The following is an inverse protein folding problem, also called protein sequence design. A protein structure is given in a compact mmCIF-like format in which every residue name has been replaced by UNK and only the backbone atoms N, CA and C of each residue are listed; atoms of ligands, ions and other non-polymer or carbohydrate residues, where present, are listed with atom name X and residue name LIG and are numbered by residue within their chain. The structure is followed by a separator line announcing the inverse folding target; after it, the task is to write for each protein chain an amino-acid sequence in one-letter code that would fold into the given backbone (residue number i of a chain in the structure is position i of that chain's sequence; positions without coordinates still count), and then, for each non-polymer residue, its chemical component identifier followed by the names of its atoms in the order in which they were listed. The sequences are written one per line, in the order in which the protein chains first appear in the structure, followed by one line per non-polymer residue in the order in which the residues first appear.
data_IF_168550014594
#
_entry.id   IF_168550014594
#
_cell.length_a   1.000
_cell.length_b   1.000
_cell.length_c   1.000
_cell.angle_alpha   90.00
_cell.angle_beta   90.00
_cell.angle_gamma   90.00
#
_symmetry.space_group_name_H-M   'P 1'
#
loop_
_entity.id
_entity.type
_entity.pdbx_description
1 polymer ?
#
# COMPACT_ATOMS: atom_id res chain seq x y z
N UNK A 1 12.80 -29.66 13.81
CA UNK A 1 11.50 -29.88 14.58
C UNK A 1 11.84 -29.87 15.73
N UNK A 2 12.86 -30.71 17.06
CA UNK A 2 12.93 -30.61 18.31
C UNK A 2 12.73 -29.50 18.82
N UNK A 3 13.85 -28.47 18.73
CA UNK A 3 13.39 -27.32 19.45
C UNK A 3 12.10 -26.39 19.21
N UNK A 4 11.36 -26.63 18.27
CA UNK A 4 10.35 -26.18 17.96
C UNK A 4 9.25 -26.77 18.83
N UNK A 5 9.29 -28.28 19.23
CA UNK A 5 8.79 -28.81 19.93
C UNK A 5 8.85 -28.68 21.51
N UNK A 6 10.29 -27.81 22.07
CA UNK A 6 10.49 -27.44 23.16
C UNK A 6 10.26 -26.73 23.59
N UNK A 7 10.26 -25.78 22.59
CA UNK A 7 9.68 -24.09 22.89
C UNK A 7 7.81 -23.96 23.22
N UNK A 8 7.20 -24.47 22.31
CA UNK A 8 5.78 -24.59 22.17
C UNK A 8 5.06 -25.61 23.66
N UNK A 9 6.22 -26.34 24.10
CA UNK A 9 5.86 -26.96 25.33
C UNK A 9 6.69 -26.25 26.27
N UNK A 10 7.02 -25.75 26.39
CA UNK A 10 7.84 -24.28 27.62
C UNK A 10 8.83 -24.49 28.04
N UNK A 11 9.44 -25.78 27.50
CA UNK A 11 10.68 -26.17 28.22
C UNK A 11 11.95 -25.37 27.33
N UNK A 12 12.02 -24.40 26.38
CA UNK A 12 12.75 -23.39 25.69
C UNK A 12 12.29 -22.78 26.10
N UNK A 13 12.50 -20.99 26.38
CA UNK A 13 12.38 -20.12 26.21
C UNK A 13 12.63 -19.29 24.61
N UNK A 14 13.55 -19.63 24.44
CA UNK A 14 13.85 -18.79 22.74
C UNK A 14 13.16 -19.34 21.76
N UNK A 15 12.68 -18.36 21.01
CA UNK A 15 11.68 -18.91 19.81
C UNK A 15 12.81 -19.26 18.61
N UNK A 16 12.74 -20.77 18.19
CA UNK A 16 13.52 -21.24 16.95
C UNK A 16 13.26 -20.20 15.44
N UNK A 17 13.83 -19.02 15.41
CA UNK A 17 13.09 -18.47 14.32
C UNK A 17 13.24 -18.89 13.16
N UNK A 18 14.55 -19.43 12.87
CA UNK A 18 14.98 -20.37 11.84
C UNK A 18 14.04 -21.21 11.28
N UNK A 19 13.31 -22.43 11.91
CA UNK A 19 12.57 -23.12 12.12
C UNK A 19 11.15 -22.77 11.34
N UNK A 20 10.69 -21.63 12.09
CA UNK A 20 9.55 -20.95 11.60
C UNK A 20 9.33 -20.48 10.66
N UNK A 21 10.63 -19.48 9.97
CA UNK A 21 10.90 -19.01 8.58
C UNK A 21 10.81 -20.33 7.72
N UNK A 22 11.27 -21.67 7.89
CA UNK A 22 11.57 -22.44 7.08
C UNK A 22 10.42 -22.96 6.78
N UNK A 23 9.12 -23.31 7.83
CA UNK A 23 8.02 -23.41 7.55
C UNK A 23 6.78 -22.39 6.88
N UNK A 24 7.23 -21.32 7.12
CA UNK A 24 6.65 -19.95 6.82
C UNK A 24 6.72 -20.10 4.92
N UNK A 25 8.01 -19.95 4.90
CA UNK A 25 8.72 -20.61 3.32
C UNK A 25 7.70 -21.78 2.37
N UNK A 26 7.95 -22.94 3.29
CA UNK A 26 7.41 -24.04 2.77
C UNK A 26 6.07 -23.85 2.48
N UNK A 27 4.50 -23.20 3.39
CA UNK A 27 3.56 -22.77 3.20
C UNK A 27 3.15 -21.74 2.53
N UNK A 28 4.38 -21.00 1.94
CA UNK A 28 4.29 -19.72 0.93
C UNK A 28 4.46 -20.72 -0.66
N UNK A 29 5.19 -21.47 -0.57
CA UNK A 29 5.93 -21.68 -1.90
C UNK A 29 4.37 -22.06 -3.00
N UNK A 30 3.66 -22.49 -2.92
CA UNK A 30 2.57 -22.87 -3.95
C UNK A 30 1.42 -21.37 -3.80
N UNK A 31 1.00 -20.90 -2.94
CA UNK A 31 0.45 -19.47 -3.21
C UNK A 31 1.33 -18.20 -4.33
N UNK A 32 2.88 -18.19 -3.80
CA UNK A 32 3.93 -17.39 -4.47
C UNK A 32 3.79 -18.01 -6.10
N UNK A 33 3.98 -19.07 -6.48
CA UNK A 33 3.71 -19.39 -7.52
C UNK A 33 2.04 -19.24 -8.47
N UNK A 34 1.13 -19.23 -7.65
CA UNK A 34 -0.34 -19.00 -7.94
C UNK A 34 -0.42 -17.41 -7.90
N UNK A 35 -0.15 -16.79 -7.02
CA UNK A 35 -0.61 -15.17 -7.00
C UNK A 35 1.02 -14.37 -6.85
N UNK A 36 0.71 -12.96 -7.13
CA UNK A 36 1.55 -11.89 -6.60
C UNK A 36 1.65 -11.81 -5.58
N UNK A 37 3.33 -12.63 -4.90
CA UNK A 37 3.52 -12.23 -4.00
C UNK A 37 4.10 -10.87 -3.62
N UNK A 38 3.57 -10.24 -2.64
CA UNK A 38 4.45 -8.64 -1.84
C UNK A 38 4.83 -9.24 -0.70
N UNK A 39 6.16 -9.22 -0.43
CA UNK A 39 6.30 -9.05 0.93
C UNK A 39 5.93 -10.47 1.61
N UNK A 40 4.84 -10.26 2.76
CA UNK A 40 3.85 -11.60 3.30
C UNK A 40 2.25 -11.62 2.81
N UNK A 41 2.50 -10.83 1.83
CA UNK A 41 0.93 -10.62 1.05
C UNK A 41 0.74 -11.63 -0.33
N UNK A 42 -0.32 -11.94 -0.41
CA UNK A 42 -0.81 -12.81 -2.00
C UNK A 42 -1.79 -11.97 -2.28
N UNK A 43 -1.48 -11.17 -3.85
CA UNK A 43 -2.57 -10.75 -4.41
C UNK A 43 -2.96 -11.36 -5.64
N UNK A 44 -4.46 -11.63 -6.29
CA UNK A 44 -4.57 -11.83 -7.39
C UNK A 44 -6.43 -10.85 -7.63
N UNK A 45 -6.73 -10.82 -8.89
CA UNK A 45 -7.91 -10.61 -9.55
C UNK A 45 -8.81 -11.42 -8.93
N UNK A 46 -8.44 -12.88 -9.28
CA UNK A 46 -9.15 -13.93 -8.94
C UNK A 46 -9.63 -13.69 -7.51
N UNK A 47 -9.63 -12.89 -6.09
CA UNK A 47 -9.99 -12.39 -4.94
C UNK A 47 -11.02 -11.93 -5.35
N UNK A 48 -11.45 -11.29 -5.84
CA UNK A 48 -13.07 -10.26 -6.40
C UNK A 48 -12.64 -8.90 -5.63
N UNK A 49 -13.65 -8.37 -5.96
CA UNK A 49 -14.05 -7.00 -5.57
C UNK A 49 -12.87 -5.87 -5.59
N UNK A 50 -11.59 -6.05 -6.40
CA UNK A 50 -10.84 -5.47 -6.78
C UNK A 50 -11.50 -4.79 -7.97
N UNK A 51 -10.94 -3.20 -8.46
CA UNK A 51 -11.57 -2.38 -9.30
C UNK A 51 -10.57 -1.35 -9.74
N UNK A 52 -11.57 -0.74 -10.79
CA UNK A 52 -10.53 0.80 -11.02
C UNK A 52 -10.52 1.65 -10.11
N UNK A 53 -8.80 2.11 -10.17
CA UNK A 53 -9.49 3.33 -8.81
C UNK A 53 -9.13 4.72 -9.30
N UNK A 54 -8.82 4.85 -10.95
CA UNK A 54 -8.62 5.70 -11.60
C UNK A 54 -7.29 6.30 -12.02
N UNK A 55 -7.09 6.75 -13.29
CA UNK A 55 -5.62 6.86 -13.59
C UNK A 55 -4.77 5.53 -13.92
N UNK A 56 -5.21 5.14 -14.40
CA UNK A 56 -4.27 3.71 -15.25
C UNK A 56 -3.88 2.82 -13.81
N UNK A 57 -4.91 3.10 -12.61
CA UNK A 57 -4.40 1.96 -11.66
C UNK A 57 -5.82 1.29 -11.22
N UNK A 58 -5.89 0.29 -10.94
CA UNK A 58 -6.61 -1.02 -10.25
C UNK A 58 -6.31 -1.25 -8.64
N UNK A 59 -7.39 -1.96 -8.14
CA UNK A 59 -7.19 -2.11 -6.59
C UNK A 59 -7.47 -3.26 -6.81
N UNK A 60 -6.19 -4.16 -6.56
CA UNK A 60 -6.13 -5.78 -6.39
C UNK A 60 -6.65 -6.01 -4.89
N UNK A 61 -7.47 -6.91 -4.45
CA UNK A 61 -7.82 -8.06 -3.30
C UNK A 61 -6.62 -8.88 -2.91
N UNK A 62 -6.41 -9.43 -1.89
CA UNK A 62 -5.18 -10.41 -1.62
C UNK A 62 -5.47 -10.74 -0.01
N UNK A 63 -4.34 -11.32 0.46
CA UNK A 63 -4.31 -11.96 1.73
C UNK A 63 -2.92 -11.99 2.40
N UNK A 64 -2.91 -11.56 3.89
CA UNK A 64 -1.35 -11.43 4.31
C UNK A 64 -1.38 -13.05 5.19
N UNK A 65 -0.49 -13.75 5.14
CA UNK A 65 -0.13 -14.97 5.64
C UNK A 65 1.28 -14.45 6.81
N UNK A 66 1.41 -15.29 7.79
CA UNK A 66 1.90 -15.64 8.66
C UNK A 66 2.24 -16.69 9.35
N UNK A 67 3.10 -17.57 9.67
CA UNK A 67 3.00 -18.62 10.45
C UNK A 67 3.60 -17.90 12.21
N UNK A 68 2.92 -18.16 13.34
CA UNK A 68 3.42 -18.04 14.39
C UNK A 68 3.09 -18.90 15.63
N UNK A 69 4.19 -18.82 16.19
CA UNK A 69 3.87 -19.74 17.55
C UNK A 69 3.13 -18.63 18.42
N UNK A 70 2.22 -19.55 19.56
CA UNK A 70 1.04 -18.88 20.10
C UNK A 70 0.97 -19.92 20.97
N UNK A 71 0.30 -19.99 22.33
CA UNK A 71 -0.03 -20.88 23.77
C UNK A 71 -0.60 -21.81 22.97
N UNK A 72 -1.09 -21.56 21.59
CA UNK A 72 -2.21 -22.97 21.46
C UNK A 72 -1.51 -23.86 19.90
N UNK A 73 -0.10 -23.64 19.81
CA UNK A 73 0.72 -24.11 18.67
C UNK A 73 1.34 -23.44 17.99
N UNK A 74 1.67 -23.57 16.46
CA UNK A 74 1.76 -23.05 15.36
C UNK A 74 0.65 -22.69 14.88
N UNK A 75 0.20 -21.17 14.88
CA UNK A 75 -1.21 -21.00 14.26
C UNK A 75 -0.95 -20.05 12.93
N UNK A 76 -1.43 -19.93 11.48
CA UNK A 76 -1.32 -19.77 10.56
C UNK A 76 -2.19 -18.47 10.46
N UNK A 77 -1.62 -17.27 10.81
CA UNK A 77 -2.26 -16.04 10.96
C UNK A 77 -2.35 -15.33 9.37
N UNK A 78 -4.10 -15.16 8.98
CA UNK A 78 -4.15 -14.96 7.87
C UNK A 78 -5.56 -13.64 8.09
N UNK A 79 -5.25 -12.30 7.00
CA UNK A 79 -6.08 -11.44 7.34
C UNK A 79 -6.13 -10.55 5.66
N UNK A 80 -7.04 -10.22 5.19
CA UNK A 80 -7.63 -9.16 4.17
C UNK A 80 -6.79 -8.67 4.19
N UNK A 81 -6.42 -8.73 2.67
CA UNK A 81 -5.02 -7.02 2.45
C UNK A 81 -5.57 -6.74 0.81
N UNK A 82 -5.33 -5.70 0.89
CA UNK A 82 -6.08 -4.60 -0.41
C UNK A 82 -4.86 -3.88 -0.50
N UNK A 83 -4.75 -3.93 -2.15
CA UNK A 83 -3.53 -2.44 -2.29
C UNK A 83 -3.68 -2.15 -4.16
N UNK A 84 -2.67 -1.42 -4.53
CA UNK A 84 -2.91 -0.90 -6.07
C UNK A 84 -2.16 -1.24 -6.86
N UNK A 85 -2.27 -1.52 -8.11
CA UNK A 85 -1.71 -2.13 -9.26
C UNK A 85 -1.64 -1.59 -10.40
N UNK A 86 -0.84 -1.31 -11.00
CA UNK A 86 -0.73 -1.11 -12.58
C UNK A 86 -1.77 -1.67 -13.38
N UNK A 87 -3.00 -0.91 -14.32
CA UNK A 87 -3.71 -1.40 -15.21
C UNK A 87 -3.17 -2.05 -16.14
N UNK A 88 -3.47 -3.21 -16.49
CA UNK A 88 -2.93 -4.32 -17.94
C UNK A 88 -3.31 -3.72 -19.06
N UNK A 89 -2.56 -2.66 -19.83
CA UNK A 89 -3.38 -1.51 -21.07
C UNK A 89 -2.38 -1.17 -21.96
N UNK A 90 -2.78 -0.93 -23.01
CA UNK A 90 -2.07 0.05 -23.46
C UNK A 90 -1.49 0.89 -23.19
N UNK A 91 0.03 1.71 -23.28
CA UNK A 91 0.64 2.44 -22.48
C UNK A 91 -0.08 4.14 -23.15
N UNK A 92 -0.95 4.34 -24.50
CA UNK A 92 -1.21 5.07 -24.83
C UNK A 92 -2.25 5.69 -23.75
N UNK A 93 -3.69 4.40 -23.45
CA UNK A 93 -4.61 4.71 -22.56
C UNK A 93 -4.25 4.80 -21.42
N UNK A 94 -3.16 4.07 -20.81
CA UNK A 94 -2.65 4.80 -19.82
C UNK A 94 -2.33 6.02 -19.47
N UNK A 95 -1.36 6.62 -20.57
CA UNK A 95 -1.09 7.94 -20.54
C UNK A 95 -2.38 8.99 -20.43
N UNK A 96 -3.89 8.90 -20.97
CA UNK A 96 -4.71 9.61 -21.75
C UNK A 96 -5.28 9.36 -20.02
N UNK A 97 -5.26 7.93 -19.60
CA UNK A 97 -6.15 8.15 -17.89
C UNK A 97 -5.37 9.11 -16.73
N UNK A 98 -4.24 8.68 -16.79
CA UNK A 98 -3.44 9.31 -16.00
C UNK A 98 -3.30 10.88 -16.40
N UNK A 99 -3.20 11.48 -17.26
CA UNK A 99 -3.02 12.92 -17.81
C UNK A 99 -4.43 13.43 -18.02
N UNK A 100 -5.36 12.53 -17.60
CA UNK A 100 -6.68 13.32 -17.57
C UNK A 100 -6.59 14.45 -19.44
N UNK A 101 -6.44 12.95 -20.35
CA UNK A 101 -6.75 13.76 -21.69
C UNK A 101 -7.75 13.01 -22.71
N UNK A 102 -8.42 13.69 -23.56
CA UNK A 102 -9.55 12.76 -24.27
C UNK A 102 -8.81 12.54 -25.62
N UNK A 103 -7.75 12.94 -26.16
CA UNK A 103 -7.30 12.88 -27.63
C UNK A 103 -5.56 12.51 -27.96
N UNK A 104 -5.23 11.31 -28.43
CA UNK A 104 -3.99 11.34 -28.32
C UNK A 104 -3.15 12.26 -29.60
N UNK A 105 -4.33 13.36 -30.25
CA UNK A 105 -3.89 13.86 -31.71
C UNK A 105 -2.96 14.66 -30.56
N UNK A 106 -3.37 15.43 -30.01
CA UNK A 106 -2.75 16.69 -28.99
C UNK A 106 -0.95 16.64 -28.61
N UNK A 107 0.11 17.40 -28.62
CA UNK A 107 1.18 17.41 -28.37
C UNK A 107 1.11 17.46 -26.69
N UNK A 108 1.90 16.54 -25.74
CA UNK A 108 1.84 16.63 -24.80
C UNK A 108 3.06 17.97 -23.89
N UNK A 109 2.52 18.07 -23.49
CA UNK A 109 3.14 19.43 -22.35
C UNK A 109 4.55 19.26 -22.00
N UNK A 110 5.55 20.03 -21.89
CA UNK A 110 6.54 19.52 -21.19
C UNK A 110 6.02 19.19 -19.49
N UNK A 111 5.53 19.82 -19.10
CA UNK A 111 4.86 19.48 -17.41
C UNK A 111 4.28 17.88 -18.04
N UNK A 112 3.35 17.56 -18.73
CA UNK A 112 2.64 16.48 -18.56
C UNK A 112 3.99 15.13 -19.41
N UNK A 113 4.55 15.40 -19.91
CA UNK A 113 5.76 14.64 -20.74
C UNK A 113 6.34 14.25 -19.33
N UNK A 114 6.69 15.02 -18.53
CA UNK A 114 7.39 15.34 -16.89
C UNK A 114 6.78 14.28 -16.01
N UNK A 115 5.46 14.09 -15.61
CA UNK A 115 4.68 13.77 -14.92
C UNK A 115 4.36 12.26 -15.76
N UNK A 116 4.90 12.11 -16.89
CA UNK A 116 4.62 10.71 -17.37
C UNK A 116 5.45 9.65 -17.25
N UNK A 117 6.95 10.53 -17.37
CA UNK A 117 8.12 10.23 -17.49
C UNK A 117 8.10 9.51 -15.71
N UNK A 118 7.93 10.11 -14.71
CA UNK A 118 8.25 9.50 -13.72
C UNK A 118 7.02 8.68 -13.11
N UNK A 119 6.08 9.03 -13.40
CA UNK A 119 4.90 7.50 -13.45
C UNK A 119 5.31 5.84 -14.17
N UNK A 120 5.41 5.95 -15.12
CA UNK A 120 6.43 4.98 -16.12
C UNK A 120 7.80 4.87 -15.59
N UNK A 121 8.38 5.29 -15.08
CA UNK A 121 9.68 5.35 -14.65
C UNK A 121 9.66 3.56 -13.74
N UNK A 122 10.57 2.77 -14.18
CA UNK A 122 10.52 1.50 -13.85
C UNK A 122 9.31 0.56 -14.32
N UNK A 123 8.28 1.04 -14.77
CA UNK A 123 7.31 -0.28 -15.18
C UNK A 123 7.66 -0.66 -16.11
N UNK A 124 7.42 -2.30 -16.02
CA UNK A 124 7.62 -3.23 -17.61
C UNK A 124 6.35 -3.17 -18.54
N UNK A 125 7.18 -3.15 -19.44
CA UNK A 125 6.15 -3.06 -20.67
C UNK A 125 6.39 -4.50 -21.63
N UNK A 126 5.76 -4.62 -22.39
CA UNK A 126 5.70 -5.49 -23.85
C UNK A 126 5.09 -5.14 -24.97
N UNK A 127 6.38 -5.33 -25.74
CA UNK A 127 6.34 -4.77 -27.39
C UNK A 127 5.05 -5.51 -28.05
N UNK A 128 4.37 -4.74 -28.83
CA UNK A 128 3.24 -5.73 -29.72
C UNK A 128 3.77 -5.57 -30.99
N UNK A 129 4.48 -4.87 -30.81
CA UNK A 129 4.73 -4.76 -33.01
C UNK A 129 5.18 -6.06 -33.76
N UNK A 130 5.58 -6.64 -32.74
CA UNK A 130 6.13 -8.26 -33.20
C UNK A 130 5.38 -9.18 -33.08
N UNK A 131 4.90 -9.93 -34.24
CA UNK A 131 3.59 -11.05 -33.33
C UNK A 131 4.69 -12.14 -33.35
N UNK A 132 5.91 -12.64 -33.21
CA UNK A 132 6.44 -13.96 -33.12
C UNK A 132 7.30 -13.51 -31.88
N UNK A 133 7.32 -12.73 -31.42
CA UNK A 133 8.24 -12.65 -29.95
C UNK A 133 7.36 -11.55 -29.45
N UNK A 134 7.57 -12.40 -27.90
CA UNK A 134 7.00 -10.96 -26.73
C UNK A 134 7.85 -10.78 -26.07
N UNK A 135 8.79 -9.66 -26.09
CA UNK A 135 9.95 -8.77 -25.32
C UNK A 135 9.39 -8.35 -24.20
N UNK A 136 10.12 -8.21 -23.28
CA UNK A 136 9.48 -7.37 -21.89
C UNK A 136 10.71 -6.24 -21.86
N UNK A 137 10.30 -5.53 -21.74
CA UNK A 137 11.78 -4.34 -21.36
C UNK A 137 10.99 -3.40 -19.91
N UNK A 138 11.96 -2.86 -19.04
CA UNK A 138 11.83 -2.10 -17.96
C UNK A 138 12.35 -0.48 -18.25
N UNK A 139 10.99 0.38 -18.32
CA UNK A 139 11.40 2.18 -18.69
C UNK A 139 12.42 2.29 -17.84
N UNK A 140 13.11 2.97 -18.41
CA UNK A 140 13.90 4.16 -18.09
C UNK A 140 13.89 5.42 -17.80
N UNK A 141 12.99 5.91 -19.23
CA UNK A 141 12.73 6.97 -19.02
C UNK A 141 11.82 7.12 -20.44
N UNK A 142 11.36 8.75 -20.44
CA UNK A 142 10.89 9.31 -21.88
C UNK A 142 11.68 10.51 -22.60
N UNK A 143 11.63 9.86 -23.99
CA UNK A 143 12.09 11.49 -24.66
C UNK A 143 12.22 12.19 -24.80
N UNK A 144 12.91 13.19 -24.79
CA UNK A 144 12.55 14.85 -24.64
C UNK A 144 12.45 15.47 -25.60
N UNK A 145 12.48 15.01 -26.95
CA UNK A 145 12.12 15.01 -28.72
C UNK A 145 10.54 14.45 -28.90
N UNK A 146 9.71 14.49 -29.51
CA UNK A 146 8.83 14.02 -30.07
C UNK A 146 9.37 12.47 -31.44
N UNK A 147 8.42 11.66 -31.40
CA UNK A 147 8.63 10.84 -32.34
C UNK A 147 9.31 10.85 -33.60
N UNK A 148 8.66 11.73 -34.16
CA UNK A 148 9.03 12.21 -35.70
C UNK A 148 10.73 12.48 -35.97
N UNK A 149 10.97 13.24 -34.83
CA UNK A 149 12.36 14.10 -35.22
C UNK A 149 13.27 12.89 -34.37
N UNK A 150 12.50 11.68 -33.49
CA UNK A 150 13.80 11.20 -33.03
C UNK A 150 14.33 9.94 -34.16
N UNK A 151 15.85 10.16 -34.19
CA UNK A 151 16.49 9.21 -34.75
C UNK A 151 17.64 8.01 -33.83
N UNK A 152 17.92 7.39 -34.78
CA UNK A 152 18.81 6.68 -33.58
C UNK A 152 20.07 5.97 -34.27
N UNK A 153 21.13 5.40 -34.08
CA UNK A 153 22.38 4.45 -34.67
C UNK A 153 21.92 3.28 -34.87
N UNK A 154 21.88 3.17 -35.99
CA UNK A 154 21.77 1.55 -36.69
C UNK A 154 22.78 1.66 -37.84
N UNK A 155 23.96 0.87 -36.96
CA UNK A 155 25.38 0.05 -37.10
C UNK A 155 26.07 0.75 -38.09
N UNK A 156 26.22 2.34 -37.65
CA UNK A 156 26.62 3.61 -38.14
C UNK A 156 25.84 4.26 -38.92
N UNK A 157 24.64 4.15 -39.04
CA UNK A 157 23.69 4.85 -39.83
C UNK A 157 22.21 5.20 -39.45
N UNK A 158 21.92 6.70 -39.30
CA UNK A 158 20.88 7.10 -38.46
C UNK A 158 19.99 7.42 -39.41
N UNK A 159 18.81 6.47 -38.54
CA UNK A 159 17.66 6.12 -39.04
C UNK A 159 16.48 6.86 -37.86
N UNK A 160 15.22 7.32 -38.47
CA UNK A 160 14.07 7.72 -38.45
C UNK A 160 13.26 6.99 -37.36
N UNK A 161 12.50 6.62 -36.04
CA UNK A 161 12.18 5.27 -35.50
C UNK A 161 11.10 5.39 -36.12
N UNK A 162 9.97 6.52 -36.74
CA UNK A 162 9.05 6.07 -37.66
C UNK A 162 9.25 6.00 -38.89
N UNK A 163 10.38 5.47 -39.49
CA UNK A 163 10.58 5.32 -41.02
C UNK A 163 11.47 3.82 -40.78
N UNK A 164 11.88 2.91 -39.27
CA UNK A 164 12.50 2.02 -39.29
C UNK A 164 11.38 1.18 -39.10
N UNK A 165 9.68 1.79 -37.86
CA UNK A 165 9.16 0.57 -37.69
C UNK A 165 7.90 0.72 -39.13
N UNK A 166 7.98 1.61 -40.15
CA UNK A 166 7.33 1.53 -41.36
C UNK A 166 8.23 0.68 -42.24
N UNK A 167 9.55 0.35 -42.25
CA UNK A 167 10.17 -0.25 -43.03
C UNK A 167 10.31 -1.43 -42.42
N UNK A 168 10.84 -1.65 -41.19
CA UNK A 168 10.89 -3.35 -40.68
C UNK A 168 9.88 -3.77 -40.57
N UNK A 169 8.71 -3.18 -40.14
CA UNK A 169 7.80 -4.40 -39.39
C UNK A 169 6.30 -3.93 -40.13
N UNK A 170 6.24 -2.71 -41.18
CA UNK A 170 5.36 -2.31 -42.27
C UNK A 170 3.77 -1.99 -41.16
N UNK A 171 4.29 -1.06 -40.36
CA UNK A 171 3.47 -0.34 -39.05
C UNK A 171 3.88 1.28 -38.99
N UNK A 172 2.93 1.95 -39.95
CA UNK A 172 2.51 2.69 -39.70
C UNK A 172 1.82 3.87 -38.25
N UNK A 173 2.84 4.40 -37.68
CA UNK A 173 2.59 4.95 -35.81
C UNK A 173 1.90 6.21 -36.79
N UNK A 174 0.79 6.49 -35.64
CA UNK A 174 0.11 7.47 -35.50
C UNK A 174 0.12 8.79 -34.64
N UNK A 175 1.03 8.58 -33.53
CA UNK A 175 1.08 8.89 -32.17
C UNK A 175 2.28 9.76 -32.64
N UNK A 176 2.53 10.30 -33.64
CA UNK A 176 4.11 10.40 -33.60
C UNK A 176 4.67 12.08 -33.05
N UNK A 177 3.80 12.10 -32.74
CA UNK A 177 4.24 14.09 -31.77
C UNK A 177 4.31 13.82 -30.43
N UNK A 178 3.82 12.12 -30.20
CA UNK A 178 4.32 11.55 -28.65
C UNK A 178 5.74 11.58 -28.69
N UNK A 179 6.43 11.36 -27.40
CA UNK A 179 7.18 10.80 -26.62
C UNK A 179 7.30 9.69 -27.07
N UNK A 180 8.87 8.75 -27.12
CA UNK A 180 9.16 7.99 -27.11
C UNK A 180 9.59 7.10 -25.76
N UNK A 181 9.25 5.92 -25.40
CA UNK A 181 9.56 5.42 -24.33
C UNK A 181 11.09 5.10 -24.67
N UNK A 182 11.53 5.27 -23.62
CA UNK A 182 13.41 4.62 -23.29
C UNK A 182 13.09 3.37 -22.15
N UNK A 183 13.85 2.55 -22.94
CA UNK A 183 14.25 1.39 -22.18
C UNK A 183 16.05 0.82 -22.36
N UNK A 184 16.16 -0.08 -21.66
CA UNK A 184 18.00 -0.65 -21.84
C UNK A 184 18.70 0.52 -21.20
N UNK A 185 19.95 0.55 -21.77
CA UNK A 185 21.31 1.76 -20.95
C UNK A 185 21.46 2.56 -21.74
N UNK A 186 22.39 3.68 -20.72
CA UNK A 186 22.35 5.10 -21.29
C UNK A 186 23.22 4.67 -22.27
N UNK A 187 24.30 3.55 -22.24
CA UNK A 187 24.91 3.34 -23.39
C UNK A 187 24.83 2.28 -24.80
N UNK A 188 23.41 2.15 -24.57
CA UNK A 188 22.66 0.94 -25.40
C UNK A 188 21.00 1.17 -25.34
N UNK A 189 20.84 2.31 -25.83
CA UNK A 189 18.96 2.75 -25.61
C UNK A 189 18.19 2.30 -26.55
N UNK A 190 17.37 2.14 -26.15
CA UNK A 190 16.28 1.03 -26.76
C UNK A 190 15.34 2.27 -26.68
N UNK A 191 14.94 2.47 -28.17
CA UNK A 191 13.57 3.68 -28.65
C UNK A 191 12.33 2.48 -28.75
N UNK A 192 10.93 2.73 -27.64
CA UNK A 192 9.91 2.36 -28.17
C UNK A 192 8.50 2.62 -27.84
N UNK A 193 8.20 3.07 -29.38
CA UNK A 193 7.26 4.07 -29.39
C UNK A 193 5.74 3.62 -28.03
N UNK A 194 5.03 4.60 -27.89
CA UNK A 194 4.21 3.90 -26.79
C UNK A 194 3.02 2.91 -27.56
N UNK A 195 2.60 3.13 -28.69
CA UNK A 195 1.35 2.71 -29.34
C UNK A 195 2.03 1.46 -29.70
N UNK A 196 2.92 1.13 -29.59
CA UNK A 196 3.48 -0.27 -29.68
C UNK A 196 3.35 -1.06 -28.66
N UNK A 197 3.16 -0.63 -27.09
CA UNK A 197 3.53 -1.09 -26.05
C UNK A 197 2.50 -1.03 -24.97
N UNK A 198 2.50 -2.63 -24.40
CA UNK A 198 1.44 -2.83 -23.41
C UNK A 198 1.83 -2.97 -21.85
N UNK A 199 1.11 -1.76 -20.77
CA UNK A 199 2.15 -2.61 -19.22
C UNK A 199 1.19 -3.99 -19.09
N UNK A 200 2.25 -4.51 -18.57
CA UNK A 200 2.11 -6.04 -18.15
C UNK A 200 1.25 -5.93 -16.94
N UNK A 201 0.22 -7.01 -16.67
CA UNK A 201 -0.37 -6.94 -15.22
C UNK A 201 1.00 -7.61 -14.18
N UNK A 202 0.23 -7.57 -12.99
CA UNK A 202 0.76 -7.65 -11.50
C UNK A 202 1.81 -7.27 -10.92
N UNK A 203 1.65 -5.61 -11.66
CA UNK A 203 2.68 -4.95 -11.18
C UNK A 203 2.45 -3.82 -10.34
N UNK A 204 3.16 -3.87 -8.92
CA UNK A 204 2.48 -3.25 -7.58
C UNK A 204 2.64 -1.48 -8.11
N UNK A 205 1.77 -0.63 -8.04
CA UNK A 205 1.62 0.59 -8.08
C UNK A 205 2.79 1.08 -6.81
N UNK A 206 3.72 1.70 -6.63
CA UNK A 206 4.13 2.19 -5.75
C UNK A 206 4.45 3.68 -5.27
N UNK A 207 3.69 4.23 -6.17
CA UNK A 207 3.45 6.17 -6.11
C UNK A 207 2.23 6.10 -5.09
N UNK A 208 2.30 7.41 -4.42
CA UNK A 208 1.50 7.96 -3.25
C UNK A 208 0.11 7.78 -4.11
N UNK A 209 -0.48 7.57 -3.93
CA UNK A 209 -1.99 7.82 -4.11
C UNK A 209 -2.96 9.04 -3.90
N UNK A 210 -3.51 9.49 -4.93
CA UNK A 210 -4.50 10.55 -4.51
C UNK A 210 -5.46 10.19 -3.65
N UNK A 211 -5.79 11.59 -3.35
CA UNK A 211 -7.25 11.18 -1.98
C UNK A 211 -8.08 10.77 -2.71
N UNK A 212 -8.96 10.53 -3.65
CA UNK A 212 -9.69 9.89 -4.47
C UNK A 212 -9.49 8.15 -4.65
N UNK A 213 -8.40 7.93 -4.59
CA UNK A 213 -7.71 6.78 -5.27
C UNK A 213 -7.58 6.18 -3.61
N UNK A 214 -7.47 6.82 -2.51
CA UNK A 214 -7.38 6.44 -1.14
C UNK A 214 -8.36 6.08 -0.63
N UNK A 215 -9.35 6.96 -0.94
CA UNK A 215 -10.30 6.71 -0.59
C UNK A 215 -11.81 5.78 -1.18
N UNK A 216 -11.19 5.28 -2.13
CA UNK A 216 -11.88 4.25 -3.66
C UNK A 216 -11.35 2.92 -2.91
N UNK A 217 -9.88 2.48 -2.40
CA UNK A 217 -9.19 1.65 -2.09
C UNK A 217 -10.21 1.42 -0.16
N UNK A 218 -10.10 2.22 0.84
CA UNK A 218 -10.66 1.88 1.62
C UNK A 218 -12.07 1.82 1.61
N UNK A 219 -12.53 1.84 0.51
CA UNK A 219 -14.27 1.56 0.37
C UNK A 219 -14.54 0.23 -0.02
N UNK A 220 -13.45 -0.33 -0.48
CA UNK A 220 -13.04 -1.52 -1.42
C UNK A 220 -12.58 -2.72 -0.22
N UNK A 221 -12.11 -2.50 0.56
CA UNK A 221 -10.92 -2.91 1.93
C UNK A 221 -11.92 -3.16 2.95
N UNK A 222 -12.89 -2.29 3.29
CA UNK A 222 -13.41 -2.37 4.78
C UNK A 222 -14.75 -2.99 4.54
N UNK A 223 -14.02 -3.75 5.03
CA UNK A 223 -15.35 -5.40 5.36
C UNK A 223 -16.17 -4.73 6.80
N UNK A 224 -17.43 -4.94 7.09
CA UNK A 224 -18.21 -5.53 8.78
C UNK A 224 -17.01 -6.90 9.11
N UNK A 225 -17.00 -6.59 10.48
CA UNK A 225 -16.09 -8.48 11.12
C UNK A 225 -16.97 -9.38 10.66
N UNK A 226 -18.29 -9.48 10.58
CA UNK A 226 -18.64 -11.57 10.13
C UNK A 226 -18.85 -11.18 8.30
N UNK A 227 -18.20 -10.28 7.43
CA UNK A 227 -18.24 -10.59 6.13
C UNK A 227 -17.02 -10.49 5.82
N UNK A 228 -15.74 -10.15 6.78
CA UNK A 228 -14.28 -10.61 6.81
C UNK A 228 -13.95 -11.58 7.27
N UNK A 229 -14.43 -12.31 7.96
CA UNK A 229 -14.60 -13.57 8.85
C UNK A 229 -14.64 -14.70 7.60
N UNK A 230 -15.86 -14.66 6.29
CA UNK A 230 -16.38 -15.07 5.53
C UNK A 230 -15.55 -14.86 4.12
N UNK A 231 -14.92 -13.81 4.32
CA UNK A 231 -13.76 -13.63 3.42
C UNK A 231 -12.37 -14.42 3.96
N UNK A 232 -12.00 -14.45 5.12
CA UNK A 232 -10.82 -14.93 5.07
C UNK A 232 -10.97 -17.10 5.52
N UNK A 233 -12.38 -17.13 5.40
CA UNK A 233 -12.23 -18.43 5.51
C UNK A 233 -12.81 -18.84 4.16
N UNK A 234 -13.02 -18.30 2.81
CA UNK A 234 -12.55 -18.25 1.35
C UNK A 234 -11.58 -18.21 0.91
N UNK A 235 -10.70 -17.79 1.29
CA UNK A 235 -8.84 -17.50 0.95
C UNK A 235 -8.34 -19.09 1.74
N UNK A 236 -8.82 -19.57 3.05
CA UNK A 236 -8.41 -20.94 3.44
C UNK A 236 -8.85 -21.87 2.51
N UNK A 237 -10.22 -21.89 2.54
CA UNK A 237 -11.08 -23.15 1.03
C UNK A 237 -10.61 -22.90 -0.41
N UNK A 238 -9.60 -21.58 -0.84
CA UNK A 238 -9.25 -21.65 -2.16
C UNK A 238 -7.91 -22.16 -2.42
N UNK A 239 -7.01 -21.66 -0.79
CA UNK A 239 -5.78 -22.25 -1.07
C UNK A 239 -5.73 -23.91 -0.81
N UNK A 240 -6.37 -24.40 0.29
CA UNK A 240 -6.70 -25.90 0.37
C UNK A 240 -5.03 -26.22 0.99
N UNK A 241 -4.78 -25.15 1.84
CA UNK A 241 -3.14 -25.74 2.52
C UNK A 241 -3.26 -27.30 3.11
N UNK A 242 -4.29 -28.00 3.51
CA UNK A 242 -4.42 -29.56 3.59
C UNK A 242 -3.92 -29.95 2.26
N UNK A 243 -4.29 -29.94 0.94
CA UNK A 243 -3.71 -30.92 0.29
C UNK A 243 -2.71 -30.19 -0.73
N UNK A 244 -2.26 -29.13 -0.27
CA UNK A 244 -1.15 -28.47 -0.74
C UNK A 244 0.77 -29.61 -0.48
N UNK A 245 0.98 -29.31 -1.83
CA UNK A 245 2.08 -29.97 -1.82
C UNK A 245 3.01 -30.22 -1.33
N UNK A 246 3.58 -28.86 -0.95
CA UNK A 246 4.65 -28.46 0.14
C UNK A 246 4.23 -28.52 1.52
N UNK A 247 2.74 -28.24 1.87
CA UNK A 247 2.33 -28.14 3.19
C UNK A 247 2.43 -30.13 3.66
N UNK A 248 1.98 -31.24 2.82
CA UNK A 248 2.32 -32.79 2.77
C UNK A 248 3.30 -33.14 2.80
N UNK A 249 4.75 -32.50 2.04
CA UNK A 249 6.10 -32.85 2.01
C UNK A 249 6.58 -32.40 3.68
N UNK A 250 6.03 -31.35 3.55
CA UNK A 250 6.72 -31.02 5.56
C UNK A 250 5.95 -31.61 6.30
N UNK A 251 4.90 -32.42 6.32
CA UNK A 251 4.02 -32.79 7.37
C UNK A 251 3.29 -31.60 8.09
N UNK A 252 2.84 -30.85 7.53
CA UNK A 252 2.00 -29.48 7.91
C UNK A 252 0.83 -30.04 7.33
N UNK A 253 0.00 -30.11 8.90
CA UNK A 253 -1.79 -29.60 8.83
C UNK A 253 -2.17 -28.48 8.94
N UNK A 254 -2.84 -28.25 8.40
CA UNK A 254 -3.41 -26.39 8.65
C UNK A 254 -5.43 -27.22 8.73
N UNK A 255 -6.11 -26.60 9.90
CA UNK A 255 -7.06 -26.67 10.17
C UNK A 255 -7.74 -25.54 9.76
N UNK A 256 -9.07 -25.75 8.61
CA UNK A 256 -9.82 -25.01 8.20
C UNK A 256 -10.65 -24.12 8.53
N UNK A 257 -10.63 -24.37 9.86
CA UNK A 257 -11.59 -23.07 11.06
C UNK A 257 -10.97 -22.51 11.71
N UNK A 258 -11.48 -21.17 12.10
CA UNK A 258 -10.64 -20.31 12.81
C UNK A 258 -11.04 -20.68 14.58
N UNK A 259 -9.31 -19.83 15.09
CA UNK A 259 -9.28 -20.64 16.37
C UNK A 259 -9.87 -20.24 17.67
N UNK A 260 -10.57 -20.86 18.04
CA UNK A 260 -11.57 -20.14 19.30
C UNK A 260 -10.72 -19.76 20.34
N UNK A 261 -10.93 -18.62 20.96
CA UNK A 261 -10.31 -18.46 22.45
C UNK A 261 -10.54 -17.67 23.19
N UNK A 262 -10.98 -17.77 24.55
CA UNK A 262 -11.42 -17.13 25.53
C UNK A 262 -11.12 -15.41 25.67
N UNK A 263 -12.14 -15.24 25.78
CA UNK A 263 -12.04 -13.60 26.10
C UNK A 263 -12.93 -12.86 27.06
N UNK A 264 -12.46 -12.07 27.75
CA UNK A 264 -12.85 -11.21 28.68
C UNK A 264 -13.06 -10.14 28.58
N UNK A 265 -14.35 -9.15 28.42
CA UNK A 265 -14.70 -7.47 28.78
C UNK A 265 -14.37 -7.09 29.52
N UNK A 266 -13.43 -6.37 30.00
CA UNK A 266 -12.90 -5.42 31.17
C UNK A 266 -14.12 -4.41 31.76
N UNK A 267 -14.29 -4.17 32.64
CA UNK A 267 -15.46 -3.27 33.24
C UNK A 267 -14.85 -1.87 33.24
N UNK A 268 -15.24 -0.87 32.02
CA UNK A 268 -15.18 0.72 32.19
C UNK A 268 -14.64 1.55 32.95
N UNK A 269 -13.60 2.38 33.40
CA UNK A 269 -12.88 2.92 34.19
C UNK A 269 -14.31 4.20 34.41
N UNK A 270 -13.96 4.54 35.61
CA UNK A 270 -14.92 5.55 36.04
C UNK A 270 -14.35 6.75 35.73
N UNK A 271 -14.56 7.85 34.67
CA UNK A 271 -14.08 9.13 34.67
C UNK A 271 -14.24 10.34 35.70
N UNK A 272 -13.56 10.66 36.17
CA UNK A 272 -13.62 11.90 37.54
C UNK A 272 -13.34 13.18 36.37
N UNK A 273 -14.46 14.39 36.54
CA UNK A 273 -14.11 15.67 35.96
C UNK A 273 -14.33 16.59 37.31
N UNK A 274 -14.46 18.13 36.67
CA UNK A 274 -14.23 18.87 37.92
C UNK A 274 -15.54 19.29 39.20
N UNK A 275 -15.71 19.76 39.75
CA UNK A 275 -16.83 19.37 40.56
C UNK A 275 -17.64 20.64 39.75
N UNK A 276 -17.67 21.67 39.83
CA UNK A 276 -17.92 22.54 38.78
C UNK A 276 -18.77 22.10 37.53
N UNK A 277 -18.52 21.10 37.13
CA UNK A 277 -19.36 20.59 35.78
C UNK A 277 -20.66 20.03 36.47
N UNK A 278 -21.90 19.75 35.86
CA UNK A 278 -22.89 19.37 36.18
C UNK A 278 -22.78 17.56 36.17
N UNK A 279 -22.33 17.26 35.67
CA UNK A 279 -21.90 15.94 35.52
C UNK A 279 -20.51 15.60 35.96
N UNK A 280 -19.93 14.91 36.79
CA UNK A 280 -18.81 15.04 37.60
C UNK A 280 -17.96 13.66 37.83
N UNK A 281 -18.89 12.74 37.54
CA UNK A 281 -18.80 11.12 36.86
C UNK A 281 -19.26 11.06 35.58
N UNK A 282 -18.66 9.78 34.64
CA UNK A 282 -18.54 9.16 33.54
C UNK A 282 -18.48 7.79 33.32
N UNK A 283 -19.43 7.14 33.20
CA UNK A 283 -18.93 5.69 33.12
C UNK A 283 -18.83 5.50 31.48
N UNK A 284 -18.09 5.31 30.78
CA UNK A 284 -17.79 5.13 29.29
C UNK A 284 -18.87 3.68 28.76
N UNK A 285 -19.35 4.04 27.67
CA UNK A 285 -20.35 3.04 27.52
C UNK A 285 -19.42 2.72 25.89
N UNK A 286 -19.09 1.52 25.90
CA UNK A 286 -18.44 1.05 24.70
C UNK A 286 -17.05 1.88 24.34
N UNK A 287 -16.49 1.94 25.08
CA UNK A 287 -15.24 2.81 25.54
C UNK A 287 -15.21 4.31 24.42
N UNK A 288 -16.77 4.89 24.95
CA UNK A 288 -16.98 5.94 24.28
C UNK A 288 -17.57 7.28 25.50
N UNK A 289 -16.73 8.11 25.46
CA UNK A 289 -17.53 9.47 26.25
C UNK A 289 -17.47 10.48 25.37
N UNK A 290 -17.73 12.07 25.97
CA UNK A 290 -18.21 12.87 25.48
C UNK A 290 -18.00 14.31 26.78
N UNK A 291 -17.95 15.37 25.91
CA UNK A 291 -17.74 16.29 27.49
C UNK A 291 -18.13 16.95 27.28
N UNK A 292 -20.01 16.82 27.02
CA UNK A 292 -21.21 17.41 27.30
C UNK A 292 -21.48 17.14 28.78
N UNK A 293 -21.83 18.48 29.22
CA UNK A 293 -22.01 18.57 30.81
C UNK A 293 -20.74 18.67 31.71
N UNK A 294 -19.86 18.70 31.38
CA UNK A 294 -17.94 17.96 31.80
C UNK A 294 -17.42 19.15 31.88
N UNK A 295 -16.58 19.38 33.10
CA UNK A 295 -15.70 20.74 33.22
C UNK A 295 -14.16 19.85 33.25
N UNK A 296 -13.14 20.16 32.88
CA UNK A 296 -11.91 19.45 33.02
C UNK A 296 -11.30 19.84 34.43
N UNK A 297 -10.94 18.37 35.05
CA UNK A 297 -10.21 18.16 36.09
C UNK A 297 -9.47 19.72 36.69
N UNK A 298 -8.25 19.71 35.88
CA UNK A 298 -7.66 20.89 35.67
C UNK A 298 -7.53 21.88 34.32
N UNK A 299 -7.69 23.10 34.54
CA UNK A 299 -7.53 24.06 33.75
C UNK A 299 -6.63 25.47 33.63
N UNK A 300 -6.04 25.65 32.35
CA UNK A 300 -5.10 26.71 32.80
C UNK A 300 -5.46 28.04 31.46
N UNK A 301 -5.21 28.89 32.22
CA UNK A 301 -5.69 30.63 31.70
C UNK A 301 -4.77 30.71 30.57
N UNK A 302 -5.17 30.98 29.24
CA UNK A 302 -3.79 31.03 28.14
C UNK A 302 -4.46 31.73 27.22
N UNK A 303 -3.64 32.92 27.17
CA UNK A 303 -4.35 33.88 26.16
C UNK A 303 -3.68 33.39 24.72
N UNK A 304 -4.57 33.70 23.56
CA UNK A 304 -3.82 33.32 22.41
C UNK A 304 -4.18 34.34 21.03
N UNK A 305 -3.43 34.62 20.08
CA UNK A 305 -3.68 35.27 19.02
C UNK A 305 -4.09 34.54 18.52
N UNK A 306 -5.04 34.29 17.08
CA UNK A 306 -4.95 33.50 16.17
C UNK A 306 -4.89 34.24 14.92
N UNK A 307 -4.02 34.12 13.43
CA UNK A 307 -3.62 35.42 12.65
C UNK A 307 -4.85 34.87 11.70
N UNK A 308 -6.22 36.13 11.55
CA UNK A 308 -7.08 35.95 10.67
C UNK A 308 -6.34 36.36 8.92
N UNK A 309 -5.99 35.14 8.62
CA UNK A 309 -5.79 35.17 7.24
C UNK A 309 -7.12 35.60 6.66
N UNK A 310 -7.23 36.85 6.02
CA UNK A 310 -7.65 37.57 4.76
C UNK A 310 -7.94 36.96 3.85
N UNK A 311 -8.75 36.36 3.26
CA UNK A 311 -9.05 36.07 1.85
C UNK A 311 -8.93 37.21 0.60
N UNK A 312 -7.62 37.66 0.28
CA UNK A 312 -7.65 38.98 -0.85
C UNK A 312 -7.48 38.40 -2.07
N UNK A 313 -8.68 38.39 -2.58
CA UNK A 313 -9.84 38.55 -3.87
C UNK A 313 -10.11 39.89 -3.95
N UNK A 314 -9.85 41.30 -3.75
CA UNK A 314 -10.27 42.15 -5.09
C UNK A 314 -9.32 42.66 -5.66
N UNK A 315 -8.93 42.63 -6.80
CA UNK A 315 -8.26 43.38 -7.92
C UNK A 315 -7.30 45.09 -7.17
N UNK A 316 -6.03 44.33 -7.38
CA UNK A 316 -4.96 45.67 -8.15
C UNK A 316 -4.05 45.24 -8.86
N UNK A 317 -3.69 45.88 -9.84
CA UNK A 317 -2.54 45.44 -10.99
C UNK A 317 -1.53 45.75 -9.93
N UNK A 318 -0.23 45.06 -10.23
CA UNK A 318 1.06 45.85 -10.47
C UNK A 318 2.19 44.94 -9.30
N UNK A 319 3.56 44.45 -9.28
CA UNK A 319 4.31 44.54 -8.90
C UNK A 319 4.62 42.92 -8.12
N UNK A 320 4.93 42.15 -8.70
CA UNK A 320 5.90 40.98 -7.90
C UNK A 320 6.94 41.86 -7.20
N UNK A 321 7.52 40.99 -5.67
CA UNK A 321 8.32 39.62 -5.91
C UNK A 321 8.25 38.94 -4.49
N UNK A 322 8.27 37.13 -5.07
CA UNK A 322 8.76 35.86 -3.93
C UNK A 322 7.84 36.15 -2.80
N UNK A 323 6.61 35.68 -2.81
CA UNK A 323 6.20 34.69 -1.65
C UNK A 323 6.88 33.24 -2.19
N UNK A 324 7.96 33.21 -1.42
CA UNK A 324 7.83 31.60 -0.93
C UNK A 324 6.73 31.61 0.52
N UNK A 325 5.86 30.30 0.36
CA UNK A 325 4.81 29.71 0.97
C UNK A 325 5.54 29.33 2.01
N UNK A 326 5.84 30.22 3.16
CA UNK A 326 6.52 29.46 4.09
C UNK A 326 5.49 28.62 5.02
N UNK A 327 4.69 27.35 4.69
CA UNK A 327 3.84 27.01 5.15
C UNK A 327 4.88 27.02 6.64
N UNK A 328 3.12 28.34 7.68
CA UNK A 328 3.63 27.95 8.94
C UNK A 328 3.88 26.53 9.41
N UNK A 329 4.49 25.80 9.45
CA UNK A 329 4.91 24.84 10.35
C UNK A 329 4.21 24.91 12.12
N UNK A 330 3.25 24.78 12.07
CA UNK A 330 2.89 24.77 13.43
C UNK A 330 3.63 23.54 14.32
N UNK A 331 4.90 23.72 14.45
CA UNK A 331 5.43 22.93 15.82
C UNK A 331 4.49 23.09 16.88
N UNK A 332 3.34 21.95 16.14
CA UNK A 332 2.91 21.71 17.87
C UNK A 332 3.55 21.20 18.83
N UNK A 333 2.75 22.08 19.55
CA UNK A 333 3.55 22.02 21.54
C UNK A 333 2.90 20.53 21.49
N UNK A 334 4.12 19.53 21.44
CA UNK A 334 4.32 18.45 21.71
C UNK A 334 3.24 18.56 24.07
N UNK A 335 2.68 17.98 24.04
CA UNK A 335 2.37 17.27 25.58
C UNK A 335 3.15 16.31 25.49
N UNK A 336 4.22 17.04 26.52
CA UNK A 336 4.86 16.09 27.61
C UNK A 336 3.81 14.87 28.32
N UNK A 337 3.67 14.10 27.80
CA UNK A 337 2.89 13.12 29.08
C UNK A 337 4.24 12.59 29.39
N UNK A 338 4.07 13.09 30.89
CA UNK A 338 5.07 12.33 31.89
C UNK A 338 4.62 11.31 32.05
N UNK A 339 5.46 10.31 31.97
CA UNK A 339 5.55 9.35 32.44
C UNK A 339 4.86 9.20 33.78
N UNK A 340 3.02 7.70 34.26
CA UNK A 340 3.23 8.42 35.75
C UNK A 340 4.08 8.09 36.42
N UNK A 341 3.91 8.66 37.61
CA UNK A 341 5.26 8.68 38.94
C UNK A 341 5.30 7.24 39.09
N UNK A 342 6.33 6.67 39.12
CA UNK A 342 6.55 5.01 39.43
C UNK A 342 6.07 4.99 41.10
N UNK A 343 5.64 4.63 41.29
CA UNK A 343 4.68 3.55 42.68
C UNK A 343 5.83 3.80 43.61
N UNK A 344 5.79 4.55 44.40
CA UNK A 344 6.78 4.28 45.48
C UNK A 344 7.13 3.35 46.33
N UNK A 345 8.44 2.67 46.19
CA UNK A 345 8.77 1.44 46.42
C UNK A 345 8.44 1.23 48.32
N UNK A 346 7.14 0.59 48.28
CA UNK A 346 7.44 -0.07 49.38
C UNK A 346 8.10 -0.87 50.25
N UNK A 347 8.51 -0.38 51.15
CA UNK A 347 9.71 -0.84 52.03
C UNK A 347 9.36 -2.98 51.97
N UNK A 348 10.05 -3.76 52.31
CA UNK A 348 10.60 -4.79 52.66
C UNK A 348 9.13 -5.57 53.31
N UNK A 349 8.65 -4.97 54.34
CA UNK A 349 7.82 -5.27 54.86
C UNK A 349 6.27 -5.54 54.86
N UNK A 350 5.21 -5.22 54.11
CA UNK A 350 4.10 -4.82 53.81
C UNK A 350 3.67 -6.03 52.95
N UNK A 351 4.44 -7.09 52.88
CA UNK A 351 4.07 -8.01 51.63
C UNK A 351 3.73 -10.02 52.02
N UNK A 352 3.14 -9.80 53.22
CA UNK A 352 2.69 -10.71 53.81
C UNK A 352 1.41 -10.69 54.60
N UNK A 353 0.71 -10.54 53.60
CA UNK A 353 -0.74 -10.55 53.70
C UNK A 353 -1.63 -10.36 52.35
N UNK A 354 -2.16 -11.54 51.87
CA UNK A 354 -3.51 -11.39 50.87
C UNK A 354 -2.85 -12.40 49.76
N UNK A 355 -3.22 -13.73 50.55
CA UNK A 355 -3.24 -15.21 49.90
C UNK A 355 -3.97 -15.94 50.89
N UNK A 356 -5.02 -15.60 51.37
CA UNK A 356 -6.10 -16.13 51.96
C UNK A 356 -7.30 -15.07 51.58
N UNK A 357 -8.38 -16.49 50.79
CA UNK A 357 -9.48 -15.59 50.71
C UNK A 357 -10.13 -15.97 49.34
#
# INVERSE_FOLDING_TARGET
MYSLNEFLAGRQRELPQDTIQALDIALRHCPSARYVSISSSFFSQAFGHGGEIGSGVECWRGYYQSLRATQMGLSLNIDISATAFYKAQPIIDFALEYLNICDASRQLTDQDRLKLKKALKGVRVVATHRRDKSVRYRITGLTAIPLNDLTFDQDGTRVSVVQYFKCQYNHCLKCIHWPCLQAGSDSRPIYLPMEVCNILEGQRYSRKLNERQVTSILRMACERPTQRQNSILEVVSRNNYGNDYCAKEFGIKVTNQLALVDARVLPAPRLKYHDSGREKVCNPLIGQWNMNNKVFDQFWSMKWRGPRLRDDTKNDEGQSPNKESKAMMIRGTFMHIHPPMKPKRQSPQDKIEILRG
#
